data_IF_916783155647
#
_entry.id   IF_916783155647
#
_cell.length_a   1.000
_cell.length_b   1.000
_cell.length_c   1.000
_cell.angle_alpha   90.00
_cell.angle_beta   90.00
_cell.angle_gamma   90.00
#
_symmetry.space_group_name_H-M   'P 1'
#
loop_
_entity.id
_entity.type
_entity.pdbx_description
1 polymer ?
#
# COMPACT_ATOMS: atom_id res chain seq x y z
N UNK A 1 39.26 20.29 -6.85
CA UNK A 1 38.41 20.17 -5.41
C UNK A 1 39.16 18.85 -5.28
N UNK A 2 39.98 18.42 -4.14
CA UNK A 2 39.97 17.28 -3.51
C UNK A 2 39.64 16.73 -2.70
N UNK A 3 39.01 15.54 -2.42
CA UNK A 3 38.19 14.75 -1.16
C UNK A 3 39.29 13.38 -0.76
N UNK A 4 39.26 13.78 1.13
CA UNK A 4 39.93 12.42 1.43
C UNK A 4 38.99 11.66 1.59
N UNK A 5 39.24 10.11 1.27
CA UNK A 5 38.60 9.22 1.31
C UNK A 5 38.60 8.60 2.63
N UNK A 6 37.13 8.15 3.00
CA UNK A 6 36.82 7.90 4.35
C UNK A 6 37.77 6.51 5.45
N UNK A 7 38.15 5.66 3.53
CA UNK A 7 38.64 4.09 4.17
C UNK A 7 40.10 4.06 3.75
N UNK A 8 40.60 4.49 2.40
CA UNK A 8 41.78 4.16 2.04
C UNK A 8 42.55 5.46 2.46
N UNK A 9 42.27 6.86 3.25
CA UNK A 9 42.59 8.26 3.71
C UNK A 9 43.14 8.82 2.68
N UNK A 10 43.21 8.78 1.20
CA UNK A 10 44.02 9.36 0.19
C UNK A 10 43.06 10.12 -0.14
N UNK A 11 43.68 11.43 -0.08
CA UNK A 11 42.81 12.56 -0.88
C UNK A 11 42.84 11.91 -2.87
N UNK A 12 41.77 12.14 -3.17
CA UNK A 12 41.30 11.79 -4.33
C UNK A 12 40.21 12.95 -5.15
N UNK A 13 40.58 12.93 -6.17
CA UNK A 13 39.42 14.14 -6.83
C UNK A 13 37.95 14.48 -6.80
N UNK A 14 37.03 15.24 -6.85
CA UNK A 14 36.03 14.89 -6.08
C UNK A 14 35.08 14.26 -6.96
N UNK A 15 35.07 14.14 -8.31
CA UNK A 15 34.69 13.08 -9.68
C UNK A 15 34.19 11.75 -9.09
N UNK A 16 35.66 11.01 -8.25
CA UNK A 16 36.41 9.76 -7.75
C UNK A 16 35.32 9.32 -6.52
N UNK A 17 33.95 10.32 -6.14
CA UNK A 17 33.00 9.90 -5.30
C UNK A 17 31.87 9.99 -6.09
N UNK A 18 30.37 8.59 -5.44
CA UNK A 18 29.23 8.75 -5.47
C UNK A 18 28.92 10.29 -5.69
N UNK A 19 27.61 10.28 -6.04
CA UNK A 19 26.63 11.78 -5.48
C UNK A 19 25.90 10.90 -4.65
N UNK A 20 25.43 11.89 -3.23
CA UNK A 20 25.03 11.73 -2.12
C UNK A 20 24.48 12.94 -1.44
N UNK A 21 23.00 13.54 -1.88
CA UNK A 21 22.04 14.29 -1.31
C UNK A 21 22.31 14.71 -0.02
N UNK A 22 22.62 13.10 0.68
CA UNK A 22 22.55 13.98 2.16
C UNK A 22 23.70 14.21 3.18
N UNK A 23 24.35 14.61 2.31
CA UNK A 23 25.56 14.91 2.51
C UNK A 23 26.22 16.44 2.48
N UNK A 24 26.81 17.46 3.21
CA UNK A 24 27.21 18.79 3.27
C UNK A 24 27.60 18.95 1.43
N UNK A 25 28.67 18.02 1.14
CA UNK A 25 29.55 18.42 -0.15
C UNK A 25 28.83 17.63 -0.96
N UNK A 26 27.90 16.93 -1.03
CA UNK A 26 26.75 16.23 -2.01
C UNK A 26 27.37 15.05 -2.51
N UNK A 27 28.79 14.48 -1.88
CA UNK A 27 29.36 13.48 -2.09
C UNK A 27 29.62 12.26 -0.98
N UNK A 28 30.09 11.18 -1.30
CA UNK A 28 29.81 9.87 -0.36
C UNK A 28 31.42 10.18 0.45
N UNK A 29 31.58 9.36 1.47
CA UNK A 29 32.14 9.42 2.19
C UNK A 29 33.70 8.55 1.65
N UNK A 30 33.22 8.08 0.84
CA UNK A 30 34.53 6.61 0.37
C UNK A 30 34.66 6.86 -0.87
N UNK A 31 35.55 6.66 -1.61
CA UNK A 31 35.59 6.38 -3.32
C UNK A 31 35.29 5.61 -4.05
N UNK A 32 35.04 5.60 -5.21
CA UNK A 32 34.13 4.91 -6.06
C UNK A 32 34.99 3.51 -5.62
N UNK A 33 36.62 3.44 -5.94
CA UNK A 33 36.98 2.16 -5.42
C UNK A 33 37.14 1.56 -4.61
N UNK A 34 37.18 1.91 -3.47
CA UNK A 34 36.56 1.77 -1.86
C UNK A 34 35.31 1.11 -1.69
N UNK A 35 34.31 1.97 -2.30
CA UNK A 35 32.91 1.77 -2.27
C UNK A 35 32.89 0.12 -3.14
N UNK A 36 33.48 -0.29 -4.29
CA UNK A 36 33.28 -1.41 -4.77
C UNK A 36 33.74 -2.63 -4.32
N UNK A 37 34.94 -2.32 -3.93
CA UNK A 37 35.30 -2.86 -2.61
C UNK A 37 34.37 -3.94 -1.62
N UNK A 38 33.91 -2.88 -1.28
CA UNK A 38 33.38 -3.00 0.16
C UNK A 38 31.67 -3.97 -0.06
N UNK A 39 30.85 -3.46 -1.51
CA UNK A 39 29.95 -4.20 -2.08
C UNK A 39 30.25 -5.16 -2.47
N UNK A 40 31.30 -6.30 -2.57
CA UNK A 40 31.60 -7.26 -3.02
C UNK A 40 30.40 -8.10 -2.75
N UNK A 41 30.25 -9.27 -3.89
CA UNK A 41 29.20 -9.46 -3.99
C UNK A 41 29.54 -10.88 -2.96
N UNK A 42 30.86 -11.87 -2.51
CA UNK A 42 31.10 -12.67 -1.56
C UNK A 42 30.54 -12.01 -0.22
N UNK A 43 30.61 -10.76 0.74
CA UNK A 43 30.09 -10.27 2.11
C UNK A 43 28.30 -10.00 0.99
N UNK A 44 27.71 -10.04 0.71
CA UNK A 44 26.34 -10.05 0.27
C UNK A 44 25.92 -11.76 0.54
N UNK A 45 26.60 -12.50 -0.06
CA UNK A 45 26.74 -14.07 -0.40
C UNK A 45 26.37 -14.45 0.79
N UNK A 46 27.49 -14.06 1.65
CA UNK A 46 27.61 -14.78 3.09
C UNK A 46 26.80 -14.30 4.12
N UNK A 47 26.32 -12.94 4.09
CA UNK A 47 25.01 -12.49 4.94
C UNK A 47 23.54 -12.42 3.99
N UNK A 48 23.29 -12.56 3.07
CA UNK A 48 22.28 -12.78 2.16
C UNK A 48 21.18 -13.17 3.78
N UNK A 49 21.35 -14.23 4.36
CA UNK A 49 20.14 -14.95 5.18
C UNK A 49 19.79 -14.02 6.26
N UNK A 50 20.41 -14.03 7.00
CA UNK A 50 20.60 -12.95 7.80
C UNK A 50 19.90 -11.45 7.77
N UNK A 51 20.36 -11.19 6.14
CA UNK A 51 19.98 -9.92 6.13
C UNK A 51 18.38 -9.98 5.70
N UNK A 52 18.20 -11.05 4.76
CA UNK A 52 16.33 -11.03 4.46
C UNK A 52 15.96 -11.49 5.90
N UNK A 53 16.52 -12.41 6.98
CA UNK A 53 15.52 -12.40 8.34
C UNK A 53 15.55 -11.15 9.00
N UNK A 54 16.32 -10.28 9.32
CA UNK A 54 16.75 -8.84 9.72
C UNK A 54 15.68 -8.60 8.68
N UNK A 55 15.12 -8.19 7.38
CA UNK A 55 14.39 -7.71 6.49
C UNK A 55 13.21 -7.83 7.18
N UNK A 56 12.98 -9.50 7.29
CA UNK A 56 11.83 -9.66 7.33
C UNK A 56 11.06 -9.40 8.68
N UNK A 57 11.52 -9.72 9.67
CA UNK A 57 11.52 -9.29 11.19
C UNK A 57 11.01 -8.26 11.40
N UNK A 58 11.63 -7.03 10.71
CA UNK A 58 11.36 -6.06 11.17
C UNK A 58 10.40 -5.33 10.69
N UNK A 59 9.73 -5.74 9.10
CA UNK A 59 8.73 -5.61 7.87
C UNK A 59 7.27 -6.02 8.88
N UNK A 60 7.62 -7.01 9.34
CA UNK A 60 6.82 -7.91 10.53
C UNK A 60 6.24 -7.37 11.43
N UNK A 61 6.91 -6.73 12.40
CA UNK A 61 6.60 -5.96 13.44
C UNK A 61 6.18 -4.08 12.85
N UNK A 62 6.73 -3.55 11.80
CA UNK A 62 6.18 -2.48 11.21
C UNK A 62 4.18 -2.76 10.53
N UNK A 63 4.56 -3.64 10.02
CA UNK A 63 3.17 -4.34 9.65
C UNK A 63 2.10 -4.74 10.49
N UNK A 64 2.49 -4.97 11.72
CA UNK A 64 1.87 -5.32 13.38
C UNK A 64 0.76 -3.88 13.64
N UNK A 65 2.61 -2.86 13.78
CA UNK A 65 1.87 -1.79 14.22
C UNK A 65 1.15 -1.07 13.53
N UNK A 66 1.49 -1.14 11.75
CA UNK A 66 0.75 -0.37 10.93
C UNK A 66 -0.80 -0.94 11.00
N UNK A 67 -1.17 -1.99 11.40
CA UNK A 67 -2.60 -2.56 10.96
C UNK A 67 -3.19 -2.05 12.76
N UNK A 68 -2.59 -2.22 13.69
CA UNK A 68 -3.25 -1.90 15.14
C UNK A 68 -3.92 -0.56 14.87
N UNK A 69 -3.01 0.39 14.34
CA UNK A 69 -3.45 1.76 14.10
C UNK A 69 -4.51 1.64 12.60
N UNK A 70 -4.59 0.80 11.88
CA UNK A 70 -6.26 0.85 10.84
C UNK A 70 -7.11 0.17 11.96
N UNK A 71 -7.05 -0.61 12.37
CA UNK A 71 -8.06 -1.36 13.56
C UNK A 71 -8.87 0.00 14.56
N UNK A 72 -8.30 0.25 15.01
CA UNK A 72 -8.32 1.72 15.55
C UNK A 72 -9.09 2.79 14.74
N UNK A 73 -8.83 2.72 13.53
CA UNK A 73 -9.18 3.95 12.41
C UNK A 73 -10.94 3.15 12.17
N UNK A 74 -10.94 1.94 11.89
CA UNK A 74 -12.33 1.14 11.59
C UNK A 74 -12.85 1.28 12.17
N UNK A 75 -13.06 0.80 13.81
CA UNK A 75 -13.25 0.80 14.78
C UNK A 75 -14.11 2.34 15.58
N UNK A 76 -13.30 3.19 15.05
CA UNK A 76 -13.43 5.26 15.34
C UNK A 76 -14.75 5.09 14.56
N UNK A 77 -14.54 4.98 13.00
CA UNK A 77 -15.32 5.70 11.46
C UNK A 77 -16.54 4.55 11.35
N UNK A 78 -16.37 3.44 11.08
CA UNK A 78 -17.20 2.23 10.96
C UNK A 78 -17.32 3.01 9.11
N UNK A 79 -18.39 1.66 8.35
CA UNK A 79 -18.63 2.56 7.40
C UNK A 79 -19.31 3.20 6.93
N UNK A 80 -19.11 3.99 6.13
CA UNK A 80 -19.67 5.50 5.44
C UNK A 80 -21.43 4.97 5.30
N UNK A 81 -21.49 4.37 4.82
CA UNK A 81 -23.00 3.96 4.59
C UNK A 81 -23.94 3.26 5.24
N UNK A 82 -23.53 1.89 5.82
CA UNK A 82 -24.28 1.22 6.58
C UNK A 82 -23.54 1.49 7.96
N UNK A 83 -22.65 1.55 8.31
CA UNK A 83 -22.60 2.19 9.88
C UNK A 83 -21.64 0.57 10.40
N UNK A 84 -21.48 -0.18 10.05
CA UNK A 84 -21.03 -1.66 10.26
C UNK A 84 -18.98 -0.89 10.51
N UNK A 85 -18.94 -1.47 11.94
CA UNK A 85 -17.97 -1.51 12.41
C UNK A 85 -17.11 -2.54 12.41
N UNK A 86 -17.48 -4.16 11.47
CA UNK A 86 -16.75 -5.16 11.53
C UNK A 86 -15.11 -5.25 10.38
N UNK A 87 -14.00 -4.87 11.37
CA UNK A 87 -13.06 -4.64 10.99
C UNK A 87 -12.68 -5.51 9.80
N UNK A 88 -13.19 -7.21 9.30
CA UNK A 88 -12.75 -8.18 8.55
C UNK A 88 -13.49 -7.53 7.04
N UNK A 89 -14.80 -7.07 7.24
CA UNK A 89 -15.00 -6.23 6.19
C UNK A 89 -15.16 -4.86 5.45
N UNK A 90 -14.43 -4.06 6.20
CA UNK A 90 -13.68 -2.81 5.95
C UNK A 90 -12.65 -2.48 5.27
N UNK A 91 -12.81 -1.56 4.52
CA UNK A 91 -11.61 -1.28 3.31
C UNK A 91 -11.37 0.31 3.42
N UNK A 92 -10.38 1.00 2.54
CA UNK A 92 -10.51 2.51 2.40
C UNK A 92 -10.77 2.46 1.31
N UNK A 93 -11.76 3.22 0.35
CA UNK A 93 -12.34 3.59 -0.66
C UNK A 93 -11.82 4.98 -0.76
N UNK A 94 -11.23 5.09 -2.14
CA UNK A 94 -10.78 6.36 -2.44
C UNK A 94 -11.87 7.29 -3.36
N UNK A 95 -11.95 8.63 -2.58
CA UNK A 95 -12.84 9.32 -2.62
C UNK A 95 -12.73 9.68 -4.25
N UNK A 96 -12.02 9.87 -4.73
CA UNK A 96 -11.92 10.63 -5.84
C UNK A 96 -10.91 9.97 -7.18
N UNK A 97 -11.31 8.16 -6.82
CA UNK A 97 -10.99 7.42 -7.54
C UNK A 97 -9.45 7.45 -7.57
N UNK A 98 -8.64 6.67 -7.88
CA UNK A 98 -7.38 6.49 -7.90
C UNK A 98 -7.30 6.61 -9.65
N UNK A 99 -6.26 7.83 -9.61
CA UNK A 99 -5.46 8.65 -10.86
C UNK A 99 -4.95 7.76 -11.64
N UNK A 100 -5.04 7.09 -12.77
CA UNK A 100 -4.12 6.19 -13.32
C UNK A 100 -2.08 6.32 -13.43
N UNK A 101 -2.30 7.77 -13.46
CA UNK A 101 -0.81 8.33 -14.11
C UNK A 101 0.63 7.89 -13.22
N UNK A 102 -0.11 7.28 -12.11
CA UNK A 102 1.47 5.95 -11.44
C UNK A 102 1.62 5.12 -12.42
N UNK A 103 2.42 5.17 -13.67
CA UNK A 103 2.88 3.81 -14.38
C UNK A 103 3.29 3.10 -13.55
N UNK A 104 4.16 2.75 -12.71
CA UNK A 104 4.67 1.70 -11.54
C UNK A 104 3.90 1.07 -10.63
N UNK A 105 2.68 1.68 -10.04
CA UNK A 105 2.07 1.43 -8.77
C UNK A 105 0.80 0.68 -9.00
N UNK A 106 0.80 -0.66 -9.36
CA UNK A 106 -0.30 -1.49 -9.66
C UNK A 106 -0.29 -1.69 -8.24
N UNK A 107 -2.09 -1.03 -7.70
CA UNK A 107 -2.58 -1.35 -6.10
C UNK A 107 -1.66 -0.56 -5.10
N UNK A 108 -1.14 0.59 -5.52
CA UNK A 108 -0.73 1.64 -3.77
C UNK A 108 -1.82 2.23 -3.26
N UNK A 109 -2.66 1.15 -3.19
CA UNK A 109 -3.82 1.28 -2.30
C UNK A 109 -3.25 1.32 -0.64
N UNK A 110 -4.17 1.40 0.40
CA UNK A 110 -3.81 1.99 1.90
C UNK A 110 -3.48 -0.04 2.28
N UNK A 111 -4.10 -0.84 1.71
CA UNK A 111 -4.05 -2.02 2.22
C UNK A 111 -2.41 -2.44 1.42
N UNK A 112 -1.91 -2.57 0.10
CA UNK A 112 -1.27 -2.22 -0.03
C UNK A 112 0.53 -1.97 0.41
N UNK A 113 0.19 -0.79 1.01
CA UNK A 113 0.67 0.10 1.67
C UNK A 113 1.53 -0.43 3.37
N UNK A 114 0.67 -0.98 3.78
CA UNK A 114 0.49 -1.60 5.33
C UNK A 114 0.75 -3.00 4.98
N UNK A 115 0.61 -4.09 3.83
CA UNK A 115 1.20 -5.26 3.91
C UNK A 115 2.69 -5.19 3.33
N UNK A 116 3.32 -4.12 2.95
CA UNK A 116 4.57 -3.71 2.28
C UNK A 116 5.28 -3.37 3.85
N UNK A 117 5.03 -2.89 4.66
CA UNK A 117 5.48 -2.36 5.85
C UNK A 117 6.07 -0.93 5.36
N UNK A 118 5.38 -0.20 4.88
CA UNK A 118 5.34 1.27 4.37
C UNK A 118 5.41 2.14 5.89
N UNK A 119 6.19 3.50 5.78
CA UNK A 119 6.48 4.45 7.15
C UNK A 119 4.91 5.01 6.95
N UNK A 120 3.97 5.06 8.49
CA UNK A 120 3.08 5.55 8.64
C UNK A 120 2.47 6.53 8.02
N UNK A 121 3.50 7.90 8.04
CA UNK A 121 3.38 8.74 7.21
C UNK A 121 2.98 8.54 6.06
N UNK A 122 3.55 7.15 5.21
CA UNK A 122 3.11 7.14 3.84
C UNK A 122 2.02 6.91 3.51
N UNK A 123 1.43 5.78 4.40
CA UNK A 123 0.67 5.45 5.18
C UNK A 123 -1.14 6.61 5.47
N UNK A 124 -0.48 7.39 5.86
CA UNK A 124 -1.71 8.18 6.35
C UNK A 124 -2.04 9.47 5.68
N UNK A 125 -0.96 9.84 4.60
CA UNK A 125 -1.41 10.69 3.46
C UNK A 125 -2.19 10.04 2.43
N UNK A 126 -2.20 8.49 2.27
CA UNK A 126 -3.40 7.81 1.15
C UNK A 126 -4.65 7.64 1.88
N UNK A 127 -4.65 7.37 3.02
CA UNK A 127 -5.97 7.16 4.16
C UNK A 127 -6.74 8.61 3.55
N UNK A 128 -6.00 9.60 3.90
CA UNK A 128 -6.37 11.38 3.84
C UNK A 128 -7.46 11.27 2.59
N UNK A 129 -6.98 10.36 1.63
CA UNK A 129 -8.03 10.37 0.45
C UNK A 129 -8.52 9.47 0.26
N UNK A 130 -9.06 8.70 1.61
CA UNK A 130 -10.11 7.27 1.18
C UNK A 130 -11.04 7.87 2.85
N UNK A 131 -12.02 7.30 2.21
CA UNK A 131 -13.80 6.99 3.24
C UNK A 131 -13.26 5.46 3.56
N UNK A 132 -13.74 4.85 4.71
CA UNK A 132 -14.12 3.60 5.18
C UNK A 132 -14.70 3.64 4.80
N UNK A 133 -15.05 2.16 3.83
CA UNK A 133 -16.59 1.14 3.67
C UNK A 133 -16.50 -0.14 3.78
N UNK A 134 -17.88 -0.52 3.58
CA UNK A 134 -17.65 -1.97 3.95
C UNK A 134 -17.76 -2.58 2.75
N UNK A 135 -16.91 -4.01 2.46
CA UNK A 135 -16.80 -3.96 0.74
C UNK A 135 -18.47 -4.29 0.32
N UNK A 136 -19.16 -4.39 0.75
CA UNK A 136 -20.98 -4.52 -0.12
C UNK A 136 -21.06 -3.49 -0.51
N UNK A 137 -20.86 -2.34 0.44
CA UNK A 137 -21.62 -0.80 -0.05
C UNK A 137 -20.25 -0.58 -0.92
N UNK A 138 -18.83 -0.71 -0.76
CA UNK A 138 -17.94 -0.41 -2.06
C UNK A 138 -18.19 -0.43 -3.52
N UNK A 139 -18.89 -2.15 -3.68
CA UNK A 139 -19.33 -2.99 -4.62
C UNK A 139 -20.53 -2.46 -5.01
N UNK A 140 -21.57 -2.41 -4.17
CA UNK A 140 -22.66 -0.84 -4.87
C UNK A 140 -22.46 0.22 -5.39
N UNK A 141 -21.10 0.74 -4.60
CA UNK A 141 -20.82 2.24 -5.22
C UNK A 141 -20.14 2.18 -6.32
N UNK A 142 -19.20 1.17 -6.60
CA UNK A 142 -18.31 0.60 -7.83
C UNK A 142 -19.21 0.10 -8.73
N UNK A 143 -20.65 -0.07 -8.73
CA UNK A 143 -21.41 -0.49 -9.52
C UNK A 143 -22.01 0.76 -10.12
N UNK A 144 -22.79 1.27 -9.32
CA UNK A 144 -23.19 2.53 -10.13
C UNK A 144 -22.68 3.65 -10.57
N UNK A 145 -21.02 3.79 -10.51
CA UNK A 145 -20.11 4.89 -10.33
C UNK A 145 -19.46 4.27 -11.94
N UNK A 146 -19.51 3.13 -11.95
CA UNK A 146 -19.05 2.83 -13.59
C UNK A 146 -20.47 1.86 -14.04
N UNK A 147 -20.74 2.81 -15.03
CA UNK A 147 -21.76 2.36 -16.03
C UNK A 147 -21.60 1.00 -16.89
N UNK A 148 -20.91 0.10 -16.33
CA UNK A 148 -20.60 -1.34 -16.59
C UNK A 148 -21.70 -2.00 -16.57
N UNK A 149 -22.83 -2.26 -17.69
CA UNK A 149 -23.94 -3.51 -17.54
C UNK A 149 -24.94 -2.08 -17.08
N UNK A 150 -25.02 -1.10 -18.25
CA UNK A 150 -26.56 -0.55 -18.41
C UNK A 150 -27.96 -1.23 -17.76
N UNK A 151 -27.49 -2.79 -18.93
CA UNK A 151 -28.59 -3.77 -19.09
C UNK A 151 -28.69 -4.80 -17.68
N UNK A 152 -27.97 -5.13 -17.26
CA UNK A 152 -27.73 -5.24 -15.36
C UNK A 152 -28.53 -4.59 -14.32
N UNK A 153 -28.32 -3.55 -14.72
CA UNK A 153 -29.00 -2.34 -13.80
C UNK A 153 -30.59 -2.06 -14.05
N UNK A 154 -31.02 -2.40 -14.94
CA UNK A 154 -32.33 -2.21 -15.65
C UNK A 154 -32.88 -3.69 -15.26
N UNK A 155 -32.33 -4.61 -15.11
CA UNK A 155 -32.57 -6.23 -14.23
C UNK A 155 -33.13 -6.27 -13.57
N UNK A 156 -31.78 -5.15 -12.10
CA UNK A 156 -32.06 -5.36 -10.82
C UNK A 156 -33.03 -4.85 -10.61
N UNK A 157 -33.29 -3.73 -11.61
CA UNK A 157 -34.12 -2.50 -11.32
C UNK A 157 -35.72 -3.62 -11.06
N UNK A 158 -35.89 -4.21 -11.98
CA UNK A 158 -37.35 -5.31 -12.41
C UNK A 158 -37.51 -6.12 -11.73
N UNK A 159 -36.05 -6.81 -10.91
CA UNK A 159 -36.16 -7.70 -9.90
C UNK A 159 -36.19 -6.76 -8.72
N UNK A 160 -35.89 -6.01 -8.24
CA UNK A 160 -36.37 -5.11 -7.24
C UNK A 160 -37.66 -4.92 -7.16
N UNK A 161 -38.55 -4.34 -8.19
CA UNK A 161 -39.88 -4.16 -8.74
C UNK A 161 -40.83 -5.14 -8.01
N UNK A 162 -40.32 -5.93 -8.27
CA UNK A 162 -40.77 -7.64 -8.45
C UNK A 162 -40.61 -8.72 -7.08
N UNK A 163 -39.91 -7.95 -6.08
CA UNK A 163 -39.28 -8.68 -5.05
C UNK A 163 -40.74 -9.32 -4.51
N UNK A 164 -41.68 -9.10 -4.24
CA UNK A 164 -42.53 -9.73 -3.47
C UNK A 164 -43.12 -10.71 -4.20
N UNK A 165 -43.14 -10.96 -5.73
CA UNK A 165 -43.74 -12.13 -6.41
C UNK A 165 -42.29 -12.70 -6.49
N UNK A 166 -41.39 -12.63 -6.33
CA UNK A 166 -40.33 -13.80 -6.10
C UNK A 166 -40.18 -14.22 -4.99
N UNK A 167 -40.50 -13.70 -3.79
CA UNK A 167 -40.13 -14.06 -2.33
C UNK A 167 -41.43 -15.41 -2.24
N UNK A 168 -42.62 -15.11 -2.67
CA UNK A 168 -43.67 -15.96 -3.11
C UNK A 168 -43.37 -17.16 -3.36
N UNK A 169 -42.42 -17.59 -4.38
CA UNK A 169 -42.23 -18.32 -5.21
C UNK A 169 -41.12 -19.15 -4.90
N UNK A 170 -41.60 -20.40 -4.22
CA UNK A 170 -40.36 -21.25 -3.51
C UNK A 170 -39.13 -21.95 -4.25
N UNK A 171 -39.10 -21.75 -5.45
CA UNK A 171 -37.84 -22.30 -6.39
C UNK A 171 -36.86 -21.11 -6.17
N UNK A 172 -37.14 -20.18 -5.26
CA UNK A 172 -35.84 -19.23 -5.13
C UNK A 172 -35.92 -18.32 -3.59
N UNK A 173 -36.65 -19.61 -2.92
CA UNK A 173 -36.03 -19.78 -1.53
C UNK A 173 -34.24 -20.25 -1.54
N UNK A 174 -33.46 -19.64 -1.06
CA UNK A 174 -32.32 -20.12 -0.19
C UNK A 174 -32.57 -20.72 0.58
N UNK A 175 -32.41 -21.87 1.25
CA UNK A 175 -32.85 -22.61 2.19
C UNK A 175 -31.14 -22.45 2.41
N UNK A 176 -31.26 -21.33 3.89
CA UNK A 176 -30.08 -20.86 4.75
C UNK A 176 -30.16 -22.15 5.59
#
# INVERSE_FOLDING_TARGET
MLKRCGRCKTKKPIQDFYKNRQKKDGRQSKCKVCQKKYHNRNWYKKNKKRIIEKNYTRKARVKRANFKKILELYFSKGCVDCGTQDPRVLEFDHVTGIKRSIKHQRGAGVGYLVRNGYKWSTIKREIEKCVVRCRNCHQIKTFKDFKYHTDVQDIIKEYEENLELYNKDERYRCTV
#
